data_IF_763067355463
#
_entry.id   IF_763067355463
#
_cell.length_a   1.000
_cell.length_b   1.000
_cell.length_c   1.000
_cell.angle_alpha   90.00
_cell.angle_beta   90.00
_cell.angle_gamma   90.00
#
_symmetry.space_group_name_H-M   'P 1'
#
loop_
_entity.id
_entity.type
_entity.pdbx_description
1 polymer ?
#
# COMPACT_ATOMS: atom_id res chain seq x y z
N UNK A 1 29.62 -17.17 -4.59
CA UNK A 1 27.96 -17.78 -4.88
C UNK A 1 27.51 -15.87 -4.75
N UNK A 2 27.84 -15.12 -5.56
CA UNK A 2 26.95 -13.87 -5.47
C UNK A 2 25.17 -14.29 -4.90
N UNK A 3 25.59 -13.74 -4.15
CA UNK A 3 23.84 -13.53 -3.38
C UNK A 3 22.73 -12.48 -4.18
N UNK A 4 22.27 -12.85 -5.00
CA UNK A 4 21.23 -11.97 -5.49
C UNK A 4 20.62 -11.02 -4.62
N UNK A 5 20.90 -10.17 -4.28
CA UNK A 5 20.02 -9.11 -3.61
C UNK A 5 18.27 -9.40 -3.59
N UNK A 6 18.08 -9.89 -2.70
CA UNK A 6 16.01 -9.65 -2.85
C UNK A 6 15.53 -8.15 -2.97
N UNK A 7 15.34 -7.95 -3.81
CA UNK A 7 14.39 -6.73 -4.25
C UNK A 7 13.40 -6.75 -4.22
N UNK A 8 12.56 -5.86 -3.29
CA UNK A 8 11.02 -5.37 -2.90
C UNK A 8 10.53 -3.84 -3.54
N UNK A 9 9.61 -4.16 -3.52
CA UNK A 9 8.74 -2.49 -4.22
C UNK A 9 9.35 -1.40 -2.95
N UNK A 10 9.29 -1.94 -1.76
CA UNK A 10 9.39 -0.91 -0.65
C UNK A 10 11.27 -0.88 -0.24
N UNK A 11 11.59 0.28 -0.33
CA UNK A 11 13.36 0.50 0.06
C UNK A 11 13.75 -0.02 1.27
N UNK A 12 12.50 0.25 2.40
CA UNK A 12 13.24 -0.38 3.77
C UNK A 12 13.28 -1.42 3.76
N UNK A 13 12.14 -2.84 3.24
CA UNK A 13 12.20 -3.93 2.98
C UNK A 13 13.03 -4.71 2.30
N UNK A 14 13.89 -4.26 1.10
CA UNK A 14 15.29 -4.59 0.61
C UNK A 14 16.29 -4.81 1.27
N UNK A 15 16.44 -3.31 2.17
CA UNK A 15 17.41 -2.82 2.81
C UNK A 15 17.33 -4.30 4.38
N UNK A 16 16.01 -4.34 5.27
CA UNK A 16 15.86 -5.57 6.17
C UNK A 16 15.81 -7.01 5.65
N UNK A 17 15.97 -7.38 4.43
CA UNK A 17 15.63 -8.85 3.59
C UNK A 17 17.31 -8.53 3.57
N UNK A 18 18.28 -7.86 3.36
CA UNK A 18 19.82 -7.53 3.28
C UNK A 18 20.55 -8.48 4.40
N UNK A 19 20.05 -7.29 5.89
CA UNK A 19 20.28 -7.53 6.69
C UNK A 19 19.92 -9.00 7.81
N UNK A 20 18.91 -9.69 6.92
CA UNK A 20 18.30 -11.30 7.84
C UNK A 20 19.29 -12.02 6.56
N UNK A 21 19.60 -11.75 5.40
CA UNK A 21 20.71 -12.83 4.83
C UNK A 21 21.36 -14.04 5.67
N UNK A 22 21.67 -13.51 6.85
CA UNK A 22 22.59 -14.42 7.29
C UNK A 22 22.07 -14.98 8.20
N UNK A 23 20.91 -14.70 8.80
CA UNK A 23 19.82 -14.93 9.48
C UNK A 23 19.03 -15.78 8.65
N UNK A 24 18.42 -16.15 7.58
CA UNK A 24 17.81 -16.89 6.10
C UNK A 24 18.80 -17.85 5.91
N UNK A 25 20.19 -17.58 6.29
CA UNK A 25 21.47 -18.47 5.94
C UNK A 25 21.44 -19.56 6.81
N UNK A 26 21.48 -18.98 8.13
CA UNK A 26 21.66 -20.22 9.36
C UNK A 26 19.92 -21.02 9.28
N UNK A 27 19.24 -19.79 9.69
CA UNK A 27 17.81 -20.90 9.45
C UNK A 27 17.70 -21.98 8.90
N UNK A 28 18.28 -21.94 6.91
CA UNK A 28 18.21 -23.28 6.06
C UNK A 28 19.27 -23.97 6.60
N UNK A 29 20.15 -23.87 7.35
CA UNK A 29 21.07 -25.31 7.59
C UNK A 29 20.40 -26.06 9.33
N UNK A 30 19.26 -25.35 10.05
CA UNK A 30 18.16 -25.56 10.58
C UNK A 30 17.00 -26.31 10.60
N UNK A 31 16.99 -25.89 8.72
CA UNK A 31 15.12 -26.54 9.12
C UNK A 31 14.15 -25.65 9.16
N UNK A 32 14.07 -24.39 9.62
CA UNK A 32 12.86 -23.68 9.92
C UNK A 32 12.76 -23.14 9.08
N UNK A 33 11.70 -21.98 8.92
CA UNK A 33 11.07 -21.34 8.14
C UNK A 33 11.96 -19.92 7.62
N UNK A 34 11.77 -19.58 6.70
CA UNK A 34 12.42 -18.47 5.99
C UNK A 34 12.05 -17.24 5.98
N UNK A 35 12.89 -16.08 7.04
CA UNK A 35 12.28 -15.16 7.44
C UNK A 35 12.27 -14.35 6.82
N UNK A 36 12.99 -14.00 5.30
CA UNK A 36 12.44 -13.25 4.34
C UNK A 36 11.70 -13.52 3.42
N UNK A 37 11.52 -14.78 3.65
CA UNK A 37 10.05 -15.65 2.71
C UNK A 37 8.82 -14.53 3.47
N UNK A 38 8.83 -14.18 4.54
CA UNK A 38 8.11 -14.01 5.75
C UNK A 38 7.87 -12.18 5.09
N UNK A 39 9.08 -11.40 4.98
CA UNK A 39 8.73 -9.70 4.49
C UNK A 39 7.99 -9.48 3.20
N UNK A 40 8.21 -10.65 2.16
CA UNK A 40 6.87 -10.70 1.31
C UNK A 40 5.65 -10.66 1.23
N UNK A 41 5.19 -10.87 2.39
CA UNK A 41 3.73 -10.64 2.33
C UNK A 41 3.55 -8.85 2.64
N UNK A 42 4.38 -8.58 3.39
CA UNK A 42 4.60 -7.11 3.16
C UNK A 42 5.14 -6.25 1.85
N UNK A 43 5.14 -7.01 0.75
CA UNK A 43 5.94 -6.36 -0.50
C UNK A 43 4.62 -5.58 -0.99
N UNK A 44 4.68 -4.51 -1.03
CA UNK A 44 3.31 -3.44 -1.55
C UNK A 44 4.55 -2.52 -2.07
N UNK A 45 3.97 -1.49 -3.21
CA UNK A 45 4.29 -0.54 -3.99
C UNK A 45 3.58 1.00 -3.56
N UNK A 46 3.53 1.47 -2.12
CA UNK A 46 3.17 2.43 -1.67
C UNK A 46 2.99 3.62 -2.79
N UNK A 47 4.25 4.05 -3.42
CA UNK A 47 4.89 4.95 -4.31
C UNK A 47 3.62 4.61 -5.58
N UNK A 48 3.35 3.68 -5.77
CA UNK A 48 2.58 3.53 -7.39
C UNK A 48 1.19 3.85 -6.92
N UNK A 49 0.59 3.52 -5.93
CA UNK A 49 -0.92 3.69 -4.98
C UNK A 49 -0.50 5.30 -4.99
N UNK A 50 0.69 6.33 -4.63
CA UNK A 50 0.62 7.43 -4.74
C UNK A 50 0.52 8.34 -5.79
N UNK A 51 1.29 7.25 -6.86
CA UNK A 51 1.08 8.27 -8.31
C UNK A 51 -0.42 7.51 -8.78
N UNK A 52 -1.19 6.67 -8.24
CA UNK A 52 -2.56 6.70 -8.90
C UNK A 52 -3.60 7.39 -8.42
N UNK A 53 -3.36 7.82 -6.95
CA UNK A 53 -3.86 8.86 -6.34
C UNK A 53 -3.55 10.19 -7.02
N UNK A 54 -2.77 10.28 -7.52
CA UNK A 54 -2.35 11.78 -7.68
C UNK A 54 -2.92 12.10 -9.65
N UNK A 55 -3.04 10.80 -10.18
CA UNK A 55 -3.26 10.78 -11.29
C UNK A 55 -5.25 10.60 -11.36
N UNK A 56 -5.66 10.81 -10.46
CA UNK A 56 -6.70 10.61 -10.21
C UNK A 56 -7.65 11.82 -9.56
N UNK A 57 -6.57 12.73 -8.76
CA UNK A 57 -7.01 13.85 -8.29
C UNK A 57 -6.06 14.75 -9.45
N UNK A 58 -5.32 14.51 -10.22
CA UNK A 58 -4.97 15.64 -11.45
C UNK A 58 -6.56 15.27 -12.83
N UNK A 59 -6.74 14.05 -13.12
CA UNK A 59 -8.34 13.49 -13.79
C UNK A 59 -9.34 14.70 -13.17
N UNK A 60 -9.44 14.66 -12.02
CA UNK A 60 -10.74 16.23 -11.28
C UNK A 60 -10.71 17.15 -12.05
N UNK A 61 -9.46 17.70 -12.25
CA UNK A 61 -9.07 18.81 -12.68
C UNK A 61 -9.45 19.25 -14.29
N UNK A 62 -9.29 18.49 -14.94
CA UNK A 62 -9.88 17.99 -15.99
C UNK A 62 -11.61 18.45 -16.47
N UNK A 63 -12.00 16.82 -15.24
CA UNK A 63 -13.29 17.52 -15.22
C UNK A 63 -13.96 19.07 -14.83
N UNK A 64 -13.52 19.59 -14.31
CA UNK A 64 -13.67 20.62 -13.67
C UNK A 64 -13.92 21.74 -14.86
N UNK A 65 -12.54 21.62 -15.20
CA UNK A 65 -13.11 22.23 -16.66
C UNK A 65 -14.25 22.22 -17.71
N UNK A 66 -13.70 20.74 -17.58
CA UNK A 66 -15.50 20.22 -18.86
C UNK A 66 -16.68 20.94 -18.00
N UNK A 67 -16.52 21.04 -16.77
CA UNK A 67 -18.21 21.68 -16.14
C UNK A 67 -18.23 23.20 -16.57
N UNK A 68 -17.27 23.64 -16.43
CA UNK A 68 -17.26 25.26 -16.87
C UNK A 68 -17.40 25.62 -18.25
N UNK A 69 -16.93 25.04 -19.18
CA UNK A 69 -17.07 24.86 -20.56
C UNK A 69 -18.39 24.82 -20.70
N UNK A 70 -19.23 23.25 -20.17
CA UNK A 70 -20.62 22.90 -20.22
C UNK A 70 -21.45 24.14 -19.88
N UNK A 71 -21.42 24.70 -18.51
CA UNK A 71 -22.11 25.99 -18.18
C UNK A 71 -22.23 27.21 -19.06
N UNK A 72 -20.95 27.73 -19.58
CA UNK A 72 -20.67 28.55 -20.11
C UNK A 72 -21.24 27.88 -21.76
N UNK A 73 -21.79 26.92 -22.00
CA UNK A 73 -22.91 26.45 -23.06
C UNK A 73 -24.01 26.21 -22.90
N UNK A 74 -24.74 26.07 -21.59
CA UNK A 74 -25.74 26.14 -20.88
C UNK A 74 -26.56 27.56 -20.81
N UNK A 75 -25.56 28.75 -20.94
CA UNK A 75 -25.17 30.40 -20.36
C UNK A 75 -26.06 30.61 -21.87
N UNK A 76 -25.15 30.11 -23.14
CA UNK A 76 -25.68 30.87 -24.23
C UNK A 76 -26.84 29.92 -25.09
N UNK A 77 -26.90 28.85 -24.54
CA UNK A 77 -28.43 28.24 -24.93
C UNK A 77 -29.66 28.74 -24.43
N UNK A 78 -29.42 28.94 -23.17
CA UNK A 78 -30.60 29.97 -22.08
C UNK A 78 -31.10 31.20 -23.31
N UNK A 79 -30.32 31.78 -23.76
CA UNK A 79 -30.39 33.23 -24.50
C UNK A 79 -31.88 32.59 -25.99
N UNK A 80 -31.68 31.52 -26.77
CA UNK A 80 -32.00 30.89 -27.73
C UNK A 80 -33.67 30.45 -27.36
N UNK A 81 -34.03 30.16 -26.48
CA UNK A 81 -35.93 30.32 -26.53
C UNK A 81 -36.83 28.66 -26.08
N UNK A 82 -35.65 27.64 -25.99
CA UNK A 82 -36.19 26.56 -25.27
C UNK A 82 -35.57 26.25 -23.45
N UNK A 83 -36.75 26.67 -22.91
CA UNK A 83 -35.89 27.18 -20.94
C UNK A 83 -36.65 26.15 -19.93
N UNK A 84 -37.63 25.02 -19.97
CA UNK A 84 -37.80 24.45 -18.74
C UNK A 84 -37.28 23.20 -18.66
N UNK A 85 -37.35 22.27 -20.43
CA UNK A 85 -37.05 21.30 -20.03
C UNK A 85 -35.06 20.83 -20.39
N UNK A 86 -34.71 21.93 -21.33
CA UNK A 86 -33.60 22.39 -21.20
C UNK A 86 -32.44 22.45 -20.09
N UNK A 87 -33.10 23.62 -19.26
CA UNK A 87 -32.35 23.78 -17.82
C UNK A 87 -32.90 22.78 -16.66
N UNK A 88 -33.82 21.85 -16.81
CA UNK A 88 -34.02 20.55 -15.67
C UNK A 88 -32.53 19.72 -16.24
N UNK A 89 -32.25 19.30 -17.02
CA UNK A 89 -31.43 18.21 -17.64
C UNK A 89 -29.82 18.96 -17.67
N UNK A 90 -29.67 19.98 -18.04
CA UNK A 90 -28.37 21.24 -17.74
C UNK A 90 -28.06 21.06 -16.24
N UNK A 91 -29.20 21.23 -15.29
CA UNK A 91 -29.03 21.06 -14.00
C UNK A 91 -28.61 19.94 -13.68
N UNK A 92 -28.94 18.63 -13.80
CA UNK A 92 -28.71 17.15 -14.07
C UNK A 92 -27.85 16.63 -14.02
N UNK A 93 -26.82 17.47 -15.44
CA UNK A 93 -25.12 17.06 -15.69
C UNK A 93 -24.51 17.80 -15.42
N UNK A 94 -24.64 19.52 -14.83
CA UNK A 94 -24.15 20.17 -13.91
C UNK A 94 -24.05 19.57 -12.65
N UNK A 95 -25.20 18.68 -12.19
CA UNK A 95 -25.20 18.06 -10.65
C UNK A 95 -24.13 16.88 -10.99
N UNK A 96 -23.97 16.04 -11.88
CA UNK A 96 -23.58 14.62 -12.42
C UNK A 96 -21.78 15.37 -12.70
N UNK A 97 -21.10 16.24 -12.99
CA UNK A 97 -19.82 16.57 -13.00
C UNK A 97 -19.34 17.00 -11.81
N UNK A 98 -19.86 17.77 -11.09
CA UNK A 98 -19.70 17.92 -9.65
C UNK A 98 -20.31 16.91 -8.76
N UNK A 99 -20.70 15.50 -8.71
CA UNK A 99 -20.75 14.48 -7.92
C UNK A 99 -19.26 13.55 -8.67
N UNK A 100 -18.97 13.83 -10.05
CA UNK A 100 -17.63 13.15 -10.05
C UNK A 100 -16.52 14.03 -9.79
N UNK A 101 -16.68 15.15 -9.80
CA UNK A 101 -15.30 16.13 -9.52
C UNK A 101 -14.68 15.57 -7.72
N UNK A 102 -16.35 15.92 -7.09
CA UNK A 102 -16.18 15.13 -5.31
C UNK A 102 -15.59 13.73 -5.43
N UNK A 103 -16.05 13.00 -5.83
CA UNK A 103 -15.84 11.05 -6.31
C UNK A 103 -14.39 11.43 -6.18
N UNK A 104 -14.10 11.72 -7.55
CA UNK A 104 -12.59 11.47 -7.72
C UNK A 104 -11.46 12.23 -6.76
N UNK A 105 -11.90 13.63 -6.33
CA UNK A 105 -11.27 14.20 -4.77
C UNK A 105 -11.17 13.08 -3.68
N UNK A 106 -12.29 12.15 -3.30
CA UNK A 106 -12.40 11.80 -2.45
C UNK A 106 -11.68 10.32 -2.44
N UNK A 107 -11.59 9.59 -3.31
CA UNK A 107 -10.84 8.64 -4.27
C UNK A 107 -8.92 9.00 -4.10
N UNK A 108 -8.85 9.68 -4.69
CA UNK A 108 -7.42 10.47 -4.51
C UNK A 108 -6.70 10.28 -3.12
N UNK A 109 -7.57 11.21 -1.99
CA UNK A 109 -7.38 11.12 -1.19
C UNK A 109 -7.48 10.15 -0.12
N UNK A 110 -8.44 8.97 -0.18
CA UNK A 110 -7.82 7.64 0.08
C UNK A 110 -6.78 6.87 -0.62
N UNK A 111 -6.70 7.17 -1.91
CA UNK A 111 -5.57 6.19 -2.19
C UNK A 111 -3.95 7.14 -1.53
N UNK A 112 -4.27 8.35 -1.19
CA UNK A 112 -2.89 8.71 -0.59
C UNK A 112 -2.86 7.86 0.84
N UNK A 113 -3.94 7.98 1.69
CA UNK A 113 -3.84 7.64 3.09
C UNK A 113 -3.74 6.73 3.23
N UNK A 114 -4.06 5.72 2.26
CA UNK A 114 -3.74 4.25 1.81
C UNK A 114 -2.22 3.83 1.89
N UNK A 115 -1.63 4.77 0.78
CA UNK A 115 -0.26 4.31 0.53
C UNK A 115 0.53 4.86 1.98
N UNK A 116 0.08 6.02 2.53
CA UNK A 116 1.10 6.64 3.83
C UNK A 116 1.04 4.78 4.80
N UNK A 117 0.00 4.85 5.15
CA UNK A 117 -0.21 3.40 5.78
C UNK A 117 0.56 2.44 6.11
N UNK A 118 0.46 1.90 4.50
CA UNK A 118 1.00 0.67 3.92
C UNK A 118 2.60 1.04 4.08
N UNK A 119 3.36 2.51 4.25
CA UNK A 119 4.84 2.99 3.75
C UNK A 119 4.91 3.03 5.46
N UNK A 120 4.27 3.45 6.33
CA UNK A 120 4.85 3.48 7.73
C UNK A 120 4.81 2.03 8.25
N UNK A 121 3.81 0.84 8.04
CA UNK A 121 3.78 -0.30 7.91
C UNK A 121 5.05 -1.59 7.29
N UNK A 122 5.34 -0.87 6.84
CA UNK A 122 6.85 -1.25 5.80
C UNK A 122 7.49 -1.13 6.01
N UNK A 123 7.87 0.61 7.08
CA UNK A 123 9.16 1.03 7.44
C UNK A 123 9.40 0.32 9.29
N UNK A 124 8.26 0.59 10.12
CA UNK A 124 7.51 -0.48 11.35
C UNK A 124 8.46 -1.74 11.16
N UNK A 125 7.78 -2.57 10.06
CA UNK A 125 7.99 -3.95 10.36
C UNK A 125 9.58 -4.12 9.95
N UNK A 126 10.36 -3.44 9.15
CA UNK A 126 11.39 -3.40 8.48
C UNK A 126 12.60 -2.78 9.62
N UNK A 127 12.21 -2.15 10.29
CA UNK A 127 12.70 -1.72 12.01
C UNK A 127 12.75 -3.03 12.64
N UNK A 128 11.48 -3.49 13.07
CA UNK A 128 11.43 -4.24 14.32
C UNK A 128 12.07 -5.56 14.06
N UNK A 129 12.31 -5.90 12.69
CA UNK A 129 12.74 -7.44 12.17
C UNK A 129 14.46 -7.41 11.91
N UNK A 130 14.30 -5.80 11.46
CA UNK A 130 16.43 -5.60 12.03
C UNK A 130 17.19 -5.32 13.32
N UNK A 131 16.09 -5.32 14.23
CA UNK A 131 16.38 -5.32 15.76
C UNK A 131 16.44 -6.71 16.06
N UNK A 132 15.09 -7.91 15.81
CA UNK A 132 15.52 -9.00 15.92
C UNK A 132 16.72 -9.71 14.76
N UNK A 133 17.14 -9.33 14.05
CA UNK A 133 17.91 -9.98 13.33
C UNK A 133 20.00 -9.54 13.72
N UNK A 134 19.63 -8.39 14.22
CA UNK A 134 21.38 -7.65 15.48
C UNK A 134 20.73 -8.55 16.41
N UNK A 135 19.65 -9.04 17.28
CA UNK A 135 19.84 -9.15 18.31
C UNK A 135 20.20 -11.04 18.43
N UNK A 136 20.00 -11.81 17.57
CA UNK A 136 20.67 -13.04 17.09
C UNK A 136 21.77 -12.83 16.08
N UNK A 137 22.66 -12.04 15.81
CA UNK A 137 23.34 -11.73 15.17
C UNK A 137 24.87 -12.99 16.03
N UNK A 138 24.93 -13.03 17.06
CA UNK A 138 26.26 -13.91 17.81
C UNK A 138 25.34 -15.11 17.30
N UNK A 139 24.22 -15.61 17.77
CA UNK A 139 24.10 -17.15 17.81
C UNK A 139 23.58 -17.56 16.13
N UNK A 140 23.34 -16.74 15.19
CA UNK A 140 23.25 -17.02 13.79
C UNK A 140 24.77 -16.97 13.07
N UNK A 141 26.24 -16.10 13.74
CA UNK A 141 27.38 -16.59 13.34
C UNK A 141 28.22 -17.77 14.18
N UNK A 142 27.39 -18.61 15.56
CA UNK A 142 27.50 -19.67 15.77
C UNK A 142 27.24 -20.94 14.85
N UNK A 143 26.11 -20.81 14.49
CA UNK A 143 25.15 -21.79 13.63
C UNK A 143 26.18 -21.70 12.57
N UNK A 144 26.72 -20.69 11.80
CA UNK A 144 27.46 -20.76 10.47
C UNK A 144 28.63 -20.82 10.01
N UNK A 145 29.44 -21.01 11.90
CA UNK A 145 30.66 -21.98 11.86
C UNK A 145 30.45 -23.18 12.25
N UNK A 146 29.16 -23.60 12.75
CA UNK A 146 28.58 -25.26 12.46
C UNK A 146 28.13 -25.88 14.29
N UNK A 147 28.39 -24.97 15.06
CA UNK A 147 27.51 -24.96 16.49
C UNK A 147 25.84 -24.87 16.26
N UNK A 148 25.98 -26.51 16.71
CA UNK A 148 24.23 -26.86 16.89
C UNK A 148 23.96 -27.51 18.28
N UNK A 149 24.60 -26.61 19.38
CA UNK A 149 24.20 -26.19 20.69
C UNK A 149 22.51 -25.97 20.87
N UNK A 150 21.73 -26.65 21.85
CA UNK A 150 20.66 -26.55 22.09
C UNK A 150 20.13 -25.20 21.89
N UNK A 151 21.21 -24.38 23.14
CA UNK A 151 20.85 -22.88 23.14
C UNK A 151 20.82 -21.73 21.92
N UNK A 152 22.05 -21.69 20.88
CA UNK A 152 22.15 -21.65 19.86
C UNK A 152 20.78 -21.57 18.43
N UNK A 153 20.98 -22.99 18.74
CA UNK A 153 19.47 -23.38 17.67
C UNK A 153 18.10 -23.04 17.88
N UNK A 154 17.91 -23.02 19.60
CA UNK A 154 16.78 -21.92 20.09
C UNK A 154 16.46 -20.34 19.59
N UNK A 155 17.40 -20.25 19.94
CA UNK A 155 17.69 -18.37 20.14
C UNK A 155 17.48 -18.28 18.12
N UNK A 156 17.98 -19.51 17.31
CA UNK A 156 17.86 -18.78 15.90
C UNK A 156 16.25 -18.74 15.11
N UNK A 157 15.92 -20.43 15.98
CA UNK A 157 14.88 -20.36 15.52
C UNK A 157 13.37 -19.28 16.28
N UNK A 158 13.71 -18.70 17.40
CA UNK A 158 13.00 -17.69 18.13
C UNK A 158 13.36 -16.92 17.75
N UNK A 159 14.14 -16.20 16.76
CA UNK A 159 14.19 -15.02 16.05
C UNK A 159 13.67 -15.06 14.67
N UNK A 160 13.70 -16.32 13.91
CA UNK A 160 12.86 -16.51 12.89
C UNK A 160 11.44 -16.43 13.18
N UNK A 161 10.69 -17.66 14.33
CA UNK A 161 9.41 -17.36 14.74
C UNK A 161 9.00 -15.40 15.05
N UNK A 162 9.90 -15.26 16.10
CA UNK A 162 9.33 -13.50 16.19
C UNK A 162 9.74 -13.01 15.06
N UNK A 163 10.41 -12.84 13.89
CA UNK A 163 10.26 -12.17 12.74
C UNK A 163 8.76 -12.55 11.65
N UNK A 164 8.14 -13.73 11.90
CA UNK A 164 7.27 -14.60 11.51
C UNK A 164 5.98 -13.97 12.02
N UNK A 165 6.42 -13.55 13.62
CA UNK A 165 4.97 -12.90 14.30
C UNK A 165 4.36 -11.47 13.83
N UNK A 166 6.34 -10.96 13.70
CA UNK A 166 6.08 -9.20 13.70
C UNK A 166 4.96 -9.37 12.62
N UNK A 167 5.48 -9.85 11.45
CA UNK A 167 5.23 -9.41 9.70
C UNK A 167 3.79 -10.20 9.95
N UNK A 168 3.48 -11.28 10.24
CA UNK A 168 2.17 -11.84 10.46
C UNK A 168 0.87 -11.19 11.49
N UNK A 169 1.22 -10.19 12.59
CA UNK A 169 0.71 -8.74 13.20
C UNK A 169 0.33 -7.54 12.30
N UNK A 170 1.79 -7.21 11.46
CA UNK A 170 1.08 -5.85 10.45
C UNK A 170 0.29 -6.41 9.64
N UNK A 171 0.52 -7.88 8.64
CA UNK A 171 -0.90 -7.98 7.57
C UNK A 171 -2.20 -7.73 8.32
N UNK A 172 -2.10 -8.41 9.65
CA UNK A 172 -3.78 -8.76 10.27
C UNK A 172 -4.26 -7.39 10.14
N UNK A 173 -3.02 -6.51 10.71
CA UNK A 173 -3.60 -5.07 10.75
C UNK A 173 -4.13 -4.14 9.85
N UNK A 174 -3.84 -4.75 8.58
CA UNK A 174 -4.59 -4.50 7.21
C UNK A 174 -6.10 -4.81 6.79
N UNK A 175 -6.37 -5.48 7.50
CA UNK A 175 -7.45 -5.61 7.72
C UNK A 175 -9.24 -4.56 7.81
N UNK A 176 -8.00 -3.52 8.86
CA UNK A 176 -8.58 -2.48 8.99
C UNK A 176 -9.01 -1.23 7.67
N UNK A 177 -7.63 -1.46 6.91
CA UNK A 177 -7.97 -0.45 5.93
C UNK A 177 -8.98 -0.77 4.47
N UNK A 178 -9.20 -2.55 4.65
CA UNK A 178 -10.21 -2.93 3.42
C UNK A 178 -11.87 -2.60 4.22
N UNK A 179 -11.80 -2.37 5.34
CA UNK A 179 -13.10 -1.59 5.33
C UNK A 179 -12.96 0.00 5.02
N UNK A 180 -12.22 0.49 5.19
CA UNK A 180 -12.04 2.28 4.29
C UNK A 180 -12.29 2.17 2.75
N UNK A 181 -12.64 1.00 1.99
CA UNK A 181 -12.12 1.04 0.99
C UNK A 181 -14.07 0.39 0.36
N UNK A 182 -14.56 -0.08 0.95
CA UNK A 182 -16.23 -0.73 0.65
C UNK A 182 -16.86 0.64 0.41
N UNK A 183 -16.66 1.97 0.70
CA UNK A 183 -17.21 2.92 0.09
C UNK A 183 -16.92 3.58 -1.35
N UNK A 184 -15.74 3.23 -1.59
CA UNK A 184 -14.95 3.55 -3.02
C UNK A 184 -15.75 2.20 -4.00
N UNK A 185 -15.74 1.20 -2.99
CA UNK A 185 -16.38 0.09 -4.68
C UNK A 185 -18.35 0.17 -4.66
N UNK A 186 -18.41 0.68 -4.37
CA UNK A 186 -20.36 1.24 -4.35
C UNK A 186 -20.39 1.95 -5.52
N UNK A 187 -21.01 1.42 -6.66
CA UNK A 187 -21.27 2.55 -7.62
C UNK A 187 -21.85 3.88 -7.09
N UNK A 188 -20.99 5.13 -7.35
CA UNK A 188 -21.68 6.62 -7.15
C UNK A 188 -23.31 7.03 -7.49
N UNK A 189 -23.04 6.59 -8.88
CA UNK A 189 -24.00 6.62 -10.15
C UNK A 189 -24.82 5.81 -10.39
N UNK A 190 -26.26 5.14 -9.38
CA UNK A 190 -27.58 4.64 -10.14
C UNK A 190 -27.94 5.18 -11.38
N UNK A 191 -27.59 4.68 -12.56
CA UNK A 191 -27.78 5.23 -13.47
C UNK A 191 -29.23 4.77 -13.84
N UNK A 192 -30.09 5.94 -12.99
CA UNK A 192 -31.86 5.33 -13.66
C UNK A 192 -32.43 6.52 -14.64
#
# INVERSE_FOLDING_TARGET
>A
MTSLAEVFEHPALTTAAAELSSLRSAAGRLGVPDPVAALRRLDCAPSAIRTSASTVDAGSLVVTSAQEEFRAGVDRAETGGSTETFGTWADTVDGQYGAAVRAAAATAALGARIATHLDELAESAATEVRAIASAASASVAAVLTGDRSAEVVSDVSTACTAVLRTVSAKVASLSSLAEELEPLTSPAVELG
#
